data_IF_686139483081
#
_entry.id   IF_686139483081
#
_cell.length_a   1.000
_cell.length_b   1.000
_cell.length_c   1.000
_cell.angle_alpha   90.00
_cell.angle_beta   90.00
_cell.angle_gamma   90.00
#
_symmetry.space_group_name_H-M   'P 1'
#
loop_
_entity.id
_entity.type
_entity.pdbx_description
1 polymer ?
#
# COMPACT_ATOMS: atom_id res chain seq x y z
N UNK A 1 -7.02 -11.40 -44.76
CA UNK A 1 -6.68 -10.05 -44.06
C UNK A 1 -7.09 -10.36 -42.91
N UNK A 2 -5.85 -10.86 -41.70
CA UNK A 2 -6.13 -11.10 -40.51
C UNK A 2 -5.48 -9.87 -39.59
N UNK A 3 -6.63 -9.26 -38.79
CA UNK A 3 -6.06 -7.97 -37.86
C UNK A 3 -5.01 -7.94 -36.81
N UNK A 4 -4.05 -7.21 -37.33
CA UNK A 4 -2.80 -7.15 -35.96
C UNK A 4 -3.54 -7.01 -34.93
N UNK A 5 -3.28 -7.32 -34.29
CA UNK A 5 -3.60 -7.25 -32.59
C UNK A 5 -1.81 -7.42 -32.45
N UNK A 6 -1.09 -6.54 -31.90
CA UNK A 6 0.29 -6.42 -31.72
C UNK A 6 -0.13 -5.67 -30.18
N UNK A 7 -1.49 -6.10 -29.45
CA UNK A 7 -1.12 -5.73 -27.68
C UNK A 7 -0.29 -6.97 -27.12
N UNK A 8 1.13 -5.99 -26.50
CA UNK A 8 1.43 -7.19 -25.96
C UNK A 8 0.20 -7.48 -24.20
N UNK A 9 -0.16 -8.60 -24.87
CA UNK A 9 -1.23 -8.86 -23.43
C UNK A 9 -0.47 -9.55 -22.68
N UNK A 10 -0.78 -9.11 -21.57
CA UNK A 10 0.03 -9.57 -20.25
C UNK A 10 -0.59 -11.18 -20.23
N UNK A 11 0.19 -12.29 -20.39
CA UNK A 11 -0.43 -13.68 -19.80
C UNK A 11 -0.94 -13.57 -18.30
N UNK A 12 -1.91 -14.49 -18.39
CA UNK A 12 -2.88 -14.84 -16.40
C UNK A 12 -1.50 -15.78 -15.97
N UNK A 13 -1.18 -16.08 -16.23
CA UNK A 13 0.09 -16.14 -15.40
C UNK A 13 0.95 -14.90 -14.77
N UNK A 14 0.98 -14.48 -15.47
CA UNK A 14 1.53 -12.60 -15.08
C UNK A 14 1.06 -11.79 -14.24
N UNK A 15 -0.15 -11.67 -14.40
CA UNK A 15 -1.49 -11.17 -14.10
C UNK A 15 -1.30 -11.44 -12.51
N UNK A 16 -1.98 -12.67 -12.24
CA UNK A 16 -1.81 -13.38 -11.19
C UNK A 16 -0.65 -13.12 -10.51
N UNK A 17 0.63 -13.03 -10.15
CA UNK A 17 1.86 -12.84 -9.97
C UNK A 17 2.17 -11.58 -9.26
N UNK A 18 1.50 -10.49 -10.44
CA UNK A 18 1.48 -8.88 -9.90
C UNK A 18 0.75 -8.78 -9.35
N UNK A 19 -0.79 -9.07 -9.08
CA UNK A 19 -2.01 -9.28 -8.03
C UNK A 19 -1.79 -9.96 -6.41
N UNK A 20 -0.80 -10.93 -6.61
CA UNK A 20 0.06 -11.94 -5.72
C UNK A 20 1.15 -10.88 -4.36
N UNK A 21 1.93 -10.44 -5.84
CA UNK A 21 2.93 -9.54 -5.34
C UNK A 21 2.27 -7.85 -4.57
N UNK A 22 1.17 -7.60 -5.16
CA UNK A 22 0.60 -6.14 -4.69
C UNK A 22 0.00 -6.60 -3.39
N UNK A 23 -1.00 -7.68 -3.06
CA UNK A 23 -1.75 -7.98 -1.89
C UNK A 23 -0.75 -8.29 -1.01
N UNK A 24 1.10 -8.99 -1.23
CA UNK A 24 1.54 -9.43 -0.28
C UNK A 24 2.14 -7.65 0.37
N UNK A 25 2.59 -7.18 -0.53
CA UNK A 25 3.12 -5.46 -0.05
C UNK A 25 2.27 -4.86 0.70
N UNK A 26 0.88 -4.90 0.52
CA UNK A 26 -0.32 -4.36 1.55
C UNK A 26 -0.74 -5.09 2.68
N UNK A 27 -0.56 -6.20 2.91
CA UNK A 27 -0.83 -7.21 3.92
C UNK A 27 0.69 -6.69 4.78
N UNK A 28 1.74 -6.02 4.28
CA UNK A 28 2.99 -5.74 5.15
C UNK A 28 2.76 -4.31 5.35
N UNK A 29 2.63 -3.48 4.46
CA UNK A 29 2.65 -2.06 4.41
C UNK A 29 1.77 -1.35 5.41
N UNK A 30 0.77 -1.18 5.34
CA UNK A 30 -0.38 -0.78 6.22
C UNK A 30 -0.79 -1.20 7.80
N UNK A 31 -0.70 -2.78 7.95
CA UNK A 31 -0.49 -3.58 9.31
C UNK A 31 0.40 -2.79 10.23
N UNK A 32 1.66 -2.98 9.42
CA UNK A 32 3.29 -2.20 9.88
C UNK A 32 2.77 -1.06 10.37
N UNK A 33 1.89 0.04 9.70
CA UNK A 33 1.90 1.39 9.91
C UNK A 33 0.94 1.54 11.09
N UNK A 34 -0.36 0.41 11.31
CA UNK A 34 -1.52 0.84 11.67
C UNK A 34 -0.91 0.36 13.91
N UNK A 35 0.08 -0.95 13.47
CA UNK A 35 -0.17 -2.36 14.58
C UNK A 35 1.13 -1.27 15.69
N UNK A 36 2.22 -0.82 14.52
CA UNK A 36 3.86 -0.55 15.49
C UNK A 36 4.04 0.30 15.25
N UNK A 37 3.33 1.64 14.50
CA UNK A 37 3.54 3.00 14.23
C UNK A 37 2.87 3.59 14.92
N UNK A 38 1.70 4.05 14.73
CA UNK A 38 0.43 4.29 15.07
C UNK A 38 -0.08 4.79 16.69
N UNK A 39 0.28 3.30 17.23
CA UNK A 39 0.13 3.29 19.08
C UNK A 39 1.55 4.42 19.63
N UNK A 40 2.27 4.26 18.99
CA UNK A 40 3.79 5.57 19.55
C UNK A 40 3.07 6.85 19.07
N UNK A 41 2.16 7.12 18.25
CA UNK A 41 1.83 8.22 17.88
C UNK A 41 0.72 8.92 17.92
N UNK A 42 -0.30 7.86 18.57
CA UNK A 42 -1.83 8.55 18.37
C UNK A 42 -2.17 8.05 19.57
N UNK A 43 -2.31 9.39 20.62
CA UNK A 43 -3.45 9.43 22.00
C UNK A 43 -4.84 9.75 21.86
N UNK A 44 -5.72 8.36 21.82
CA UNK A 44 -6.94 8.71 21.59
C UNK A 44 -7.80 10.05 22.09
N UNK A 45 -7.23 9.89 23.54
CA UNK A 45 -7.81 11.02 24.12
C UNK A 45 -7.29 12.37 24.69
N UNK A 46 -5.95 12.89 24.00
CA UNK A 46 -5.83 13.61 23.98
C UNK A 46 -4.38 14.12 22.40
N UNK A 47 -5.43 15.26 22.30
CA UNK A 47 -4.86 16.00 20.76
C UNK A 47 -3.25 16.32 20.78
N UNK A 48 -3.44 17.41 22.38
CA UNK A 48 -2.22 17.31 22.62
C UNK A 48 -1.29 16.78 22.74
N UNK A 49 -1.36 15.98 23.56
CA UNK A 49 -0.26 14.61 23.37
C UNK A 49 0.07 14.12 22.08
N UNK A 50 -1.17 13.94 21.37
CA UNK A 50 -0.60 13.51 19.80
C UNK A 50 0.33 14.41 18.89
N UNK A 51 -0.11 15.40 19.11
CA UNK A 51 0.52 16.94 18.20
C UNK A 51 2.65 16.63 18.62
N UNK A 52 2.43 16.46 20.24
CA UNK A 52 3.71 16.32 20.59
C UNK A 52 4.46 15.00 20.01
N UNK A 53 3.74 13.95 20.22
CA UNK A 53 4.46 12.86 19.98
C UNK A 53 4.83 12.85 18.37
N UNK A 54 3.92 13.36 17.92
CA UNK A 54 4.25 13.02 15.95
C UNK A 54 5.41 14.40 15.50
N UNK A 55 5.96 15.57 16.47
CA UNK A 55 6.42 16.57 16.42
C UNK A 55 7.60 15.83 16.93
N UNK A 56 8.21 14.94 18.04
CA UNK A 56 9.36 14.22 18.60
C UNK A 56 9.52 13.11 17.59
N UNK A 57 8.72 12.60 17.11
CA UNK A 57 9.10 11.76 16.05
C UNK A 57 8.26 11.84 14.71
N UNK A 58 8.73 12.77 14.22
CA UNK A 58 8.67 12.88 12.72
C UNK A 58 8.62 12.04 11.65
N UNK A 59 9.76 10.99 12.35
CA UNK A 59 10.17 10.32 11.40
C UNK A 59 9.54 8.95 10.81
N UNK A 60 8.66 8.57 12.09
CA UNK A 60 7.78 7.39 12.43
C UNK A 60 6.39 8.30 11.31
N UNK A 61 5.90 9.27 12.06
CA UNK A 61 5.17 9.71 10.91
C UNK A 61 5.20 9.66 9.22
N UNK A 62 6.29 10.11 9.45
CA UNK A 62 6.63 9.98 7.42
C UNK A 62 6.68 8.72 7.28
N UNK A 63 7.23 7.92 7.71
CA UNK A 63 7.19 6.63 7.74
C UNK A 63 5.96 5.85 7.07
N UNK A 64 5.42 6.01 8.38
CA UNK A 64 3.68 5.89 8.40
C UNK A 64 2.70 6.06 6.87
N UNK A 65 2.69 7.57 7.11
CA UNK A 65 1.91 8.11 5.56
C UNK A 65 2.92 7.44 4.26
N UNK A 66 4.25 7.32 4.59
CA UNK A 66 4.57 6.47 3.17
C UNK A 66 4.08 5.01 2.59
N UNK A 67 3.74 3.96 4.22
CA UNK A 67 3.80 3.15 3.70
C UNK A 67 1.94 2.76 3.63
N UNK A 68 1.69 3.80 4.02
CA UNK A 68 -0.15 4.10 3.55
C UNK A 68 -0.18 4.57 1.81
N UNK A 69 0.20 5.38 1.63
CA UNK A 69 0.64 5.54 0.03
C UNK A 69 1.63 4.20 -0.35
N UNK A 70 1.97 3.87 -0.12
CA UNK A 70 2.57 2.52 -0.54
C UNK A 70 1.50 1.16 -0.54
N UNK A 71 0.75 0.92 0.07
CA UNK A 71 -0.73 -0.04 -0.06
C UNK A 71 -1.39 0.75 -1.25
N UNK A 72 -1.47 2.00 -0.95
CA UNK A 72 -2.53 2.73 -1.89
C UNK A 72 -2.56 2.48 -3.68
N UNK A 73 -0.95 2.63 -4.05
CA UNK A 73 -0.20 2.17 -4.94
C UNK A 73 -0.60 0.54 -5.29
N UNK A 74 -0.36 -0.16 -4.63
CA UNK A 74 -0.35 -2.05 -4.75
C UNK A 74 -2.11 -1.70 -4.70
N UNK A 75 -2.90 -1.38 -4.06
CA UNK A 75 -4.18 -1.31 -4.23
C UNK A 75 -5.02 -1.56 -6.36
N UNK A 76 -4.17 -0.25 -6.87
CA UNK A 76 -4.50 0.38 -7.59
C UNK A 76 -3.89 -0.75 -8.71
N UNK A 77 -2.67 -1.14 -8.26
CA UNK A 77 -2.11 -2.38 -9.19
C UNK A 77 -2.25 -3.43 -9.18
N UNK A 78 -3.16 -4.06 -7.88
CA UNK A 78 -4.03 -5.63 -7.52
C UNK A 78 -5.30 -5.53 -8.44
N UNK A 79 -5.90 -4.41 -8.30
CA UNK A 79 -7.49 -3.74 -8.64
C UNK A 79 -7.18 -4.69 -10.02
N UNK A 80 -5.71 -3.70 -11.12
CA UNK A 80 -5.72 -3.90 -12.34
C UNK A 80 -5.30 -4.86 -12.76
N UNK A 81 -4.77 -6.09 -12.14
CA UNK A 81 -4.10 -7.15 -12.35
C UNK A 81 -5.27 -8.06 -12.08
N UNK A 82 -5.91 -8.16 -11.45
CA UNK A 82 -7.26 -8.79 -10.70
C UNK A 82 -8.02 -8.59 -11.71
N UNK A 83 -8.08 -7.63 -12.63
CA UNK A 83 -8.81 -7.26 -13.58
C UNK A 83 -8.85 -8.26 -14.94
N UNK A 84 -7.06 -8.62 -14.79
CA UNK A 84 -7.22 -8.94 -16.41
C UNK A 84 -6.86 -10.55 -16.08
N UNK A 85 -6.47 -10.73 -14.80
CA UNK A 85 -6.56 -12.49 -14.37
C UNK A 85 -8.14 -12.84 -14.31
#
# INVERSE_FOLDING_TARGET
MKPISNKTEISLGKAALIAGLSLLVMVLTTPFAEFSIFPKLIDSKNATITAENIINNKHLFTIAIFLILLTLIADIVASWALYIF
#
